data_IF_267285033486
#
_entry.id   IF_267285033486
#
_cell.length_a   1.000
_cell.length_b   1.000
_cell.length_c   1.000
_cell.angle_alpha   90.00
_cell.angle_beta   90.00
_cell.angle_gamma   90.00
#
_symmetry.space_group_name_H-M   'P 1'
#
loop_
_entity.id
_entity.type
_entity.pdbx_description
1 polymer ?
#
# COMPACT_ATOMS: atom_id res chain seq x y z
N UNK A 1 58.06 -9.95 12.30
CA UNK A 1 57.03 -9.50 10.74
C UNK A 1 58.13 -8.45 9.80
N UNK A 2 59.04 -8.99 8.83
CA UNK A 2 59.38 -7.32 7.89
C UNK A 2 58.39 -7.01 7.73
N UNK A 3 59.10 -5.72 7.02
CA UNK A 3 58.37 -4.61 6.35
C UNK A 3 57.31 -5.30 5.46
N UNK A 4 58.26 -5.34 4.31
CA UNK A 4 57.22 -5.99 3.50
C UNK A 4 56.03 -7.15 3.53
N UNK A 5 55.95 -7.72 4.59
CA UNK A 5 54.94 -8.12 5.47
C UNK A 5 54.14 -7.89 6.04
N UNK A 6 53.98 -6.87 6.72
CA UNK A 6 53.51 -5.69 7.35
C UNK A 6 52.18 -5.22 6.35
N UNK A 7 53.17 -4.45 5.07
CA UNK A 7 52.61 -3.52 3.72
C UNK A 7 51.56 -4.58 3.58
N UNK A 8 52.09 -5.59 3.10
CA UNK A 8 51.35 -6.53 2.35
C UNK A 8 50.14 -7.27 3.01
N UNK A 9 49.88 -7.11 4.57
CA UNK A 9 48.90 -7.83 4.62
C UNK A 9 47.81 -6.67 5.79
N UNK A 10 48.76 -5.54 5.46
CA UNK A 10 47.62 -4.08 5.30
C UNK A 10 46.71 -4.25 4.04
N UNK A 11 47.75 -3.96 3.01
CA UNK A 11 46.91 -3.88 1.61
C UNK A 11 45.83 -4.85 1.40
N UNK A 12 45.74 -6.28 1.80
CA UNK A 12 45.04 -7.48 1.86
C UNK A 12 43.52 -6.96 3.06
N UNK A 13 44.36 -6.71 3.90
CA UNK A 13 42.90 -6.41 5.09
C UNK A 13 42.44 -5.15 4.06
N UNK A 14 43.21 -4.26 3.78
CA UNK A 14 42.45 -2.81 3.20
C UNK A 14 41.34 -3.13 1.94
N UNK A 15 41.59 -4.18 0.83
CA UNK A 15 40.76 -4.73 -0.27
C UNK A 15 39.42 -5.66 0.70
N UNK A 16 40.40 -6.47 1.61
CA UNK A 16 38.93 -6.91 2.12
C UNK A 16 37.89 -6.47 2.80
N UNK A 17 37.88 -5.90 3.14
CA UNK A 17 37.01 -4.47 4.39
C UNK A 17 36.67 -3.80 2.92
N UNK A 18 37.45 -3.45 1.72
CA UNK A 18 36.26 -2.70 0.66
C UNK A 18 35.57 -3.32 -0.22
N UNK A 19 35.85 -4.68 -0.18
CA UNK A 19 34.89 -5.95 -1.13
C UNK A 19 34.17 -5.97 0.03
N UNK A 20 34.08 -6.23 1.51
CA UNK A 20 32.44 -6.15 2.06
C UNK A 20 32.20 -5.14 2.42
N UNK A 21 32.34 -4.03 2.19
CA UNK A 21 31.59 -2.81 1.85
C UNK A 21 30.78 -2.10 0.69
N UNK A 22 31.72 -3.10 -0.24
CA UNK A 22 30.92 -2.66 -1.48
C UNK A 22 30.03 -3.73 -1.92
N UNK A 23 30.14 -4.93 -0.97
CA UNK A 23 29.05 -6.34 -1.22
C UNK A 23 27.95 -5.76 0.06
N UNK A 24 28.20 -5.33 0.72
CA UNK A 24 26.76 -4.54 1.84
C UNK A 24 26.14 -3.69 0.91
N UNK A 25 27.24 -2.82 0.56
CA UNK A 25 26.09 -1.53 -0.41
C UNK A 25 25.44 -1.96 -1.54
N UNK A 26 26.11 -3.32 -1.92
CA UNK A 26 25.46 -3.44 -3.48
C UNK A 26 23.90 -4.23 -3.00
N UNK A 27 24.69 -5.15 -1.97
CA UNK A 27 23.37 -6.17 -1.45
C UNK A 27 22.92 -5.78 -1.15
N UNK A 28 22.41 -4.51 -0.04
CA UNK A 28 21.50 -4.10 1.21
C UNK A 28 20.82 -2.88 0.38
N UNK A 29 21.38 -2.27 -0.13
CA UNK A 29 21.21 -0.72 -0.45
C UNK A 29 20.74 -0.49 -1.94
N UNK A 30 21.66 -1.03 -2.93
CA UNK A 30 21.33 -0.95 -4.52
C UNK A 30 20.68 -2.18 -4.84
N UNK A 31 20.75 -3.34 -4.48
CA UNK A 31 19.92 -4.42 -5.05
C UNK A 31 18.63 -4.73 -4.14
N UNK A 32 18.20 -3.89 -3.03
CA UNK A 32 17.08 -4.01 -2.86
C UNK A 32 16.18 -3.83 -3.65
N UNK A 33 15.86 -4.35 -5.09
CA UNK A 33 14.20 -3.94 -5.73
C UNK A 33 13.37 -3.57 -4.59
N UNK A 34 12.80 -1.96 -4.72
CA UNK A 34 12.14 -2.20 -3.96
C UNK A 34 10.44 -3.03 -4.25
N UNK A 35 9.61 -3.09 -3.90
CA UNK A 35 8.03 -3.59 -4.09
C UNK A 35 7.84 -3.64 -5.35
N UNK A 36 7.30 -4.69 -5.94
CA UNK A 36 7.00 -4.64 -7.49
C UNK A 36 5.97 -3.52 -7.65
N UNK A 37 5.99 -2.87 -9.22
CA UNK A 37 5.08 -2.12 -9.57
C UNK A 37 3.89 -2.89 -10.23
N UNK A 38 2.75 -2.71 -10.21
CA UNK A 38 1.93 -3.69 -10.31
C UNK A 38 1.23 -2.58 -11.74
N UNK A 39 1.54 -2.90 -13.03
CA UNK A 39 1.09 -2.14 -14.70
C UNK A 39 -0.32 -2.31 -15.00
N UNK A 40 -0.74 -1.22 -15.07
CA UNK A 40 -2.23 -1.51 -15.77
C UNK A 40 -2.84 -0.49 -16.54
N UNK A 41 -1.13 -0.40 -17.38
CA UNK A 41 -0.80 0.48 -18.71
C UNK A 41 -1.33 -0.08 -20.19
N UNK A 42 -1.38 -1.52 -20.29
CA UNK A 42 -0.65 -2.70 -20.98
C UNK A 42 -1.90 -2.57 -22.11
N UNK A 43 -3.01 -2.43 -21.76
CA UNK A 43 -4.23 -2.45 -22.67
C UNK A 43 -5.21 -0.60 -22.96
N UNK A 44 -4.46 0.19 -22.35
CA UNK A 44 -5.43 1.03 -22.81
C UNK A 44 -4.29 2.10 -23.33
N UNK A 45 -4.78 2.76 -24.29
CA UNK A 45 -4.51 4.55 -24.64
C UNK A 45 -4.84 5.21 -24.13
N UNK A 46 -3.12 6.25 -23.81
CA UNK A 46 -3.88 7.29 -23.10
C UNK A 46 -4.58 8.59 -23.49
N UNK A 47 -4.98 9.53 -22.73
CA UNK A 47 -5.86 10.18 -23.02
C UNK A 47 -7.12 10.53 -24.01
N UNK A 48 -7.60 8.48 -24.09
CA UNK A 48 -8.75 8.44 -25.00
C UNK A 48 -10.14 8.45 -23.79
N UNK A 49 -9.96 9.35 -22.73
CA UNK A 49 -11.51 8.75 -21.46
C UNK A 49 -10.95 7.16 -21.26
N UNK A 50 -10.19 6.65 -21.28
CA UNK A 50 -9.95 5.25 -21.00
C UNK A 50 -10.21 5.32 -19.21
N UNK A 51 -10.49 3.78 -18.95
CA UNK A 51 -11.05 3.15 -17.68
C UNK A 51 -10.50 2.05 -17.36
N UNK A 52 -9.26 2.11 -16.51
CA UNK A 52 -9.11 0.59 -15.48
C UNK A 52 -8.86 0.29 -14.58
N UNK A 53 -9.57 -0.80 -13.90
CA UNK A 53 -9.95 -1.58 -12.99
C UNK A 53 -8.42 -1.67 -12.48
N UNK A 54 -8.53 -1.29 -11.05
CA UNK A 54 -7.24 -1.31 -9.54
C UNK A 54 -8.06 -2.77 -8.80
N UNK A 55 -7.60 -3.81 -8.52
CA UNK A 55 -8.53 -4.55 -7.45
C UNK A 55 -7.28 -4.51 -6.05
N UNK A 56 -7.62 -4.06 -5.19
CA UNK A 56 -6.36 -4.00 -3.87
C UNK A 56 -7.23 -5.23 -2.55
N UNK A 57 -6.63 -5.77 -2.00
CA UNK A 57 -7.38 -5.93 -0.42
C UNK A 57 -6.09 -5.75 0.61
N UNK A 58 -7.13 -5.23 1.42
CA UNK A 58 -6.63 -4.78 2.54
C UNK A 58 -6.36 -5.84 4.09
N UNK A 59 -5.49 -6.61 4.40
CA UNK A 59 -5.29 -7.77 5.24
C UNK A 59 -4.18 -7.47 6.66
N UNK A 60 -5.02 -7.91 7.85
CA UNK A 60 -4.93 -7.57 8.81
C UNK A 60 -3.30 -7.93 9.29
N UNK A 61 -2.76 -8.55 9.02
CA UNK A 61 -1.20 -9.46 8.77
C UNK A 61 -1.06 -9.94 7.24
N UNK A 62 0.93 -9.81 7.22
CA UNK A 62 1.14 -10.00 6.23
C UNK A 62 1.96 -11.41 6.92
N UNK A 63 1.53 -12.56 6.26
CA UNK A 63 2.28 -13.86 6.55
C UNK A 63 2.99 -14.25 5.37
N UNK A 64 3.88 -13.45 4.69
CA UNK A 64 5.23 -13.53 3.45
C UNK A 64 6.05 -13.71 4.84
N UNK A 65 6.68 -15.49 4.55
CA UNK A 65 7.57 -15.43 5.13
C UNK A 65 9.04 -14.83 6.06
N UNK A 66 8.95 -13.64 4.91
CA UNK A 66 10.47 -12.50 4.89
C UNK A 66 9.92 -11.46 5.35
N UNK A 67 8.83 -10.93 5.20
CA UNK A 67 8.45 -9.51 5.92
C UNK A 67 7.87 -9.91 7.54
N UNK A 68 7.92 -8.65 8.05
CA UNK A 68 7.40 -8.36 9.27
C UNK A 68 5.73 -8.85 9.25
N UNK A 69 5.37 -9.52 10.09
CA UNK A 69 4.09 -9.60 10.75
C UNK A 69 2.87 -8.49 10.63
N UNK A 70 2.76 -7.23 9.56
CA UNK A 70 2.56 -5.99 9.38
C UNK A 70 0.69 -5.92 8.70
N UNK A 71 -0.30 -5.39 9.13
CA UNK A 71 -1.43 -4.88 8.41
C UNK A 71 -0.99 -4.41 6.89
N UNK A 72 -1.06 -4.46 5.79
CA UNK A 72 -0.74 -4.20 4.42
C UNK A 72 -1.86 -4.15 3.54
N UNK A 73 -1.71 -4.13 2.52
CA UNK A 73 -2.17 -3.64 0.99
C UNK A 73 -1.69 -4.67 0.27
N UNK A 74 -2.25 -5.88 -0.12
CA UNK A 74 -1.97 -6.57 -1.53
C UNK A 74 -3.04 -5.85 -2.94
N UNK A 75 -2.10 -5.81 -4.03
CA UNK A 75 -2.29 -5.47 -5.41
C UNK A 75 -3.03 -7.00 -6.19
N UNK A 76 -4.05 -6.96 -7.05
CA UNK A 76 -3.98 -8.07 -7.90
C UNK A 76 -3.94 -7.90 -9.19
N UNK A 77 -2.48 -8.74 -9.27
CA UNK A 77 -2.15 -8.50 -10.81
C UNK A 77 -3.07 -8.52 -11.97
N UNK A 78 -3.26 -7.11 -12.94
CA UNK A 78 -3.84 -7.65 -13.75
C UNK A 78 -3.56 -8.60 -15.05
N UNK A 79 -2.53 -9.06 -15.32
CA UNK A 79 -2.11 -10.16 -15.70
C UNK A 79 -2.50 -11.30 -15.41
N UNK A 80 -1.75 -12.00 -14.51
CA UNK A 80 -2.26 -13.07 -13.53
C UNK A 80 -3.27 -13.33 -12.85
N UNK A 81 -4.04 -12.24 -12.22
CA UNK A 81 -4.93 -12.19 -11.53
C UNK A 81 -3.98 -12.89 -9.46
N UNK A 82 -3.27 -12.57 -9.94
CA UNK A 82 -2.51 -13.77 -8.16
C UNK A 82 -2.51 -12.19 -7.87
N UNK A 83 -2.71 -12.71 -6.07
CA UNK A 83 -2.31 -11.06 -5.04
C UNK A 83 -0.65 -11.46 -5.33
N UNK A 84 -0.07 -9.66 -5.31
CA UNK A 84 0.99 -9.53 -5.41
C UNK A 84 0.92 -8.29 -4.15
N UNK A 85 2.33 -9.03 -3.38
CA UNK A 85 2.59 -8.06 -2.19
C UNK A 85 3.15 -6.52 -2.35
N UNK A 86 2.55 -5.85 -3.13
CA UNK A 86 2.94 -4.88 -3.08
C UNK A 86 2.09 -3.17 -2.95
N UNK A 87 2.32 -2.25 -2.87
CA UNK A 87 1.42 -1.04 -2.80
C UNK A 87 1.58 -0.02 -4.19
N UNK A 88 2.54 -0.32 -4.70
CA UNK A 88 3.01 0.11 -6.13
C UNK A 88 2.17 -0.05 -7.31
N UNK A 89 1.87 0.97 -8.03
CA UNK A 89 0.72 0.43 -9.42
C UNK A 89 1.17 1.42 -10.64
N UNK A 90 1.28 1.32 -11.85
CA UNK A 90 1.10 1.93 -12.65
C UNK A 90 -0.71 2.38 -13.26
N UNK A 91 -0.93 3.77 -13.93
CA UNK A 91 -2.01 4.11 -14.57
C UNK A 91 -1.93 5.06 -15.52
N UNK A 92 -2.90 4.91 -16.81
CA UNK A 92 -2.41 6.03 -17.50
C UNK A 92 -2.82 7.51 -17.19
N UNK A 93 -2.70 8.55 -17.83
CA UNK A 93 -2.62 9.80 -17.66
C UNK A 93 -4.34 10.15 -18.24
N UNK A 94 -5.16 11.12 -17.31
CA UNK A 94 -6.21 11.36 -18.12
C UNK A 94 -7.04 10.12 -17.84
N UNK A 95 -7.32 9.29 -17.55
CA UNK A 95 -7.76 7.88 -17.66
C UNK A 95 -8.59 7.87 -16.04
N UNK A 96 -9.73 7.16 -16.28
CA UNK A 96 -10.64 7.34 -15.03
C UNK A 96 -10.26 5.14 -14.37
N UNK A 97 -9.99 5.74 -13.12
CA UNK A 97 -8.94 4.31 -12.42
C UNK A 97 -10.71 3.92 -11.67
N UNK A 98 -11.02 2.62 -11.49
CA UNK A 98 -12.37 2.28 -11.13
C UNK A 98 -11.02 0.94 -9.91
N UNK A 99 -11.62 1.61 -8.45
CA UNK A 99 -11.36 0.69 -7.81
C UNK A 99 -12.17 0.00 -6.83
N UNK A 100 -11.39 -1.22 -6.43
CA UNK A 100 -12.35 -1.91 -5.62
C UNK A 100 -10.82 -2.34 -4.76
N UNK A 101 -11.31 -2.20 -3.06
CA UNK A 101 -10.99 -2.73 -1.96
C UNK A 101 -11.76 -3.83 -1.41
N UNK A 102 -10.84 -4.82 -0.89
CA UNK A 102 -11.70 -5.77 -0.07
C UNK A 102 -11.13 -5.76 1.24
N UNK A 103 -11.86 -4.97 2.13
CA UNK A 103 -11.31 -4.69 3.35
C UNK A 103 -11.59 -5.59 4.62
N UNK A 104 -10.53 -6.34 5.19
CA UNK A 104 -10.44 -7.95 6.05
C UNK A 104 -10.02 -7.50 7.50
N UNK A 105 -9.86 -6.02 8.00
CA UNK A 105 -9.59 -5.25 9.07
C UNK A 105 -10.67 -4.95 9.68
N UNK A 106 -10.58 -5.14 11.17
CA UNK A 106 -11.26 -4.54 11.83
C UNK A 106 -11.35 -3.04 12.42
N UNK A 107 -12.21 -2.50 12.92
CA UNK A 107 -12.21 -0.80 12.92
C UNK A 107 -11.47 -0.34 13.94
N UNK A 108 -10.78 0.84 13.70
CA UNK A 108 -10.11 1.89 14.54
C UNK A 108 -10.90 2.88 15.00
N UNK A 109 -11.47 3.24 16.19
CA UNK A 109 -12.04 4.08 16.62
C UNK A 109 -11.46 5.28 16.61
N UNK A 110 -11.84 6.64 15.54
CA UNK A 110 -11.42 8.15 15.50
C UNK A 110 -11.99 8.71 15.75
N UNK A 111 -11.57 9.87 16.72
CA UNK A 111 -13.00 11.02 17.03
C UNK A 111 -12.50 12.12 16.21
N UNK A 112 -11.45 11.97 14.87
CA UNK A 112 -11.94 12.85 14.46
C UNK A 112 -12.02 12.36 13.04
N UNK A 113 -13.39 12.95 12.71
CA UNK A 113 -14.07 12.52 11.35
C UNK A 113 -13.92 12.71 10.39
N UNK A 114 -12.74 13.43 10.14
CA UNK A 114 -12.32 14.03 8.75
C UNK A 114 -12.01 12.58 7.77
N UNK A 115 -11.29 11.78 8.61
CA UNK A 115 -10.90 10.28 7.74
C UNK A 115 -11.96 9.75 7.15
N UNK A 116 -13.31 9.51 8.11
CA UNK A 116 -14.44 9.18 7.79
C UNK A 116 -15.18 9.70 6.32
N UNK A 117 -14.54 11.03 5.92
CA UNK A 117 -15.38 11.66 4.86
C UNK A 117 -14.39 11.08 3.71
N UNK A 118 -15.66 11.06 2.69
CA UNK A 118 -15.08 10.68 1.36
C UNK A 118 -15.12 11.73 0.77
N UNK A 119 -13.73 12.06 -0.09
CA UNK A 119 -13.77 12.93 -1.00
C UNK A 119 -12.87 12.89 -2.57
N UNK A 120 -12.58 13.77 -3.14
CA UNK A 120 -12.32 13.38 -4.71
C UNK A 120 -12.02 12.25 -5.39
N UNK A 121 -13.12 11.52 -4.83
CA UNK A 121 -13.51 10.23 -5.94
C UNK A 121 -14.76 10.64 -6.53
N UNK A 122 -14.90 10.21 -7.68
CA UNK A 122 -16.34 10.73 -8.59
C UNK A 122 -17.61 10.92 -8.27
N UNK A 123 -17.91 11.96 -7.72
CA UNK A 123 -19.45 12.21 -7.01
C UNK A 123 -19.14 12.13 -5.76
N UNK A 124 -17.60 11.98 -5.16
CA UNK A 124 -17.49 12.73 -3.95
C UNK A 124 -18.62 11.26 -3.01
N UNK A 125 -18.59 10.02 -3.59
CA UNK A 125 -18.92 9.12 -2.82
C UNK A 125 -18.62 8.04 -3.10
N UNK A 126 -18.51 6.68 -2.58
CA UNK A 126 -18.00 5.63 -2.14
C UNK A 126 -19.03 3.95 -2.35
N UNK A 127 -19.05 2.83 -2.68
CA UNK A 127 -19.94 1.75 -2.48
C UNK A 127 -19.58 1.36 -1.75
N UNK A 128 -20.10 0.76 -0.63
CA UNK A 128 -19.25 -0.21 0.44
C UNK A 128 -21.02 -1.26 0.25
N UNK A 129 -20.36 -2.48 0.23
CA UNK A 129 -21.27 -3.95 -0.23
C UNK A 129 -22.43 -3.05 -0.93
N UNK A 130 -22.53 -2.30 -1.58
CA UNK A 130 -22.98 -1.64 -3.11
C UNK A 130 -24.19 -0.84 -2.58
N UNK A 131 -23.75 -0.02 -1.37
CA UNK A 131 -24.13 0.70 -0.93
C UNK A 131 -24.10 2.48 -1.13
N UNK A 132 -24.40 3.26 -1.66
CA UNK A 132 -23.64 4.85 -1.90
C UNK A 132 -23.52 5.19 -0.38
N UNK A 133 -22.35 6.06 0.55
CA UNK A 133 -21.68 6.79 1.29
C UNK A 133 -20.89 7.61 0.46
N UNK A 134 -21.24 9.12 1.41
CA UNK A 134 -19.92 9.56 1.45
C UNK A 134 -19.64 10.04 3.02
N UNK A 135 -19.42 9.44 4.10
CA UNK A 135 -19.13 9.57 5.53
C UNK A 135 -19.50 8.27 5.99
N UNK A 136 -18.49 7.74 6.21
CA UNK A 136 -18.55 6.10 7.50
C UNK A 136 -18.07 7.12 8.90
N UNK A 137 -18.71 6.40 9.91
CA UNK A 137 -18.68 6.97 11.33
C UNK A 137 -17.46 6.41 11.95
N UNK A 138 -16.30 6.96 11.82
CA UNK A 138 -15.29 6.42 12.73
C UNK A 138 -14.79 6.49 13.69
N UNK A 139 -15.92 7.02 14.64
CA UNK A 139 -15.63 7.19 16.36
C UNK A 139 -17.17 6.47 17.03
N UNK A 140 -18.32 6.91 16.48
CA UNK A 140 -19.11 6.10 17.49
C UNK A 140 -19.73 4.34 16.98
N UNK A 141 -19.94 4.44 15.76
CA UNK A 141 -20.08 2.84 14.94
C UNK A 141 -18.77 1.90 14.55
N UNK A 142 -17.58 2.82 14.70
CA UNK A 142 -16.53 2.36 14.30
C UNK A 142 -16.66 1.52 13.35
N UNK A 143 -16.99 2.77 12.25
CA UNK A 143 -17.06 1.70 10.78
C UNK A 143 -15.94 1.77 9.65
N UNK A 144 -14.41 2.51 10.27
CA UNK A 144 -13.70 2.35 9.81
C UNK A 144 -12.02 1.46 9.84
N UNK A 145 -11.77 0.68 8.83
CA UNK A 145 -10.52 0.11 8.88
C UNK A 145 -9.46 0.98 8.66
N UNK A 146 -9.60 1.01 7.76
CA UNK A 146 -8.39 1.93 7.11
C UNK A 146 -8.31 3.11 5.77
N UNK A 147 -7.51 3.64 5.40
CA UNK A 147 -8.33 4.81 4.46
C UNK A 147 -7.12 4.59 3.10
N UNK A 148 -7.87 4.59 2.06
CA UNK A 148 -7.11 4.74 0.95
C UNK A 148 -6.93 6.43 0.80
N UNK A 149 -5.75 7.02 1.31
CA UNK A 149 -5.77 8.94 1.10
C UNK A 149 -4.54 9.36 0.04
N UNK A 150 -4.55 9.97 -1.01
CA UNK A 150 -3.57 10.39 -1.94
C UNK A 150 -4.02 12.30 -1.70
N UNK A 151 -3.61 12.49 -0.62
CA UNK A 151 -4.09 14.05 -0.33
C UNK A 151 -3.55 15.07 -1.54
N UNK A 152 -2.31 14.90 -2.34
CA UNK A 152 -1.76 15.68 -3.60
C UNK A 152 -3.09 16.05 -4.86
N UNK A 153 -3.69 14.51 -4.87
CA UNK A 153 -5.07 14.63 -5.16
C UNK A 153 -6.30 15.06 -4.59
N UNK A 154 -6.06 15.53 -3.35
CA UNK A 154 -7.72 15.36 -2.73
C UNK A 154 -8.74 14.24 -2.41
N UNK A 155 -8.29 13.12 -2.69
CA UNK A 155 -8.52 12.01 -2.99
C UNK A 155 -8.31 11.44 -0.54
N UNK A 156 -9.64 11.06 -0.75
CA UNK A 156 -9.46 10.32 0.75
C UNK A 156 -10.77 9.62 0.84
N UNK A 157 -10.64 7.94 0.80
CA UNK A 157 -11.39 7.02 0.67
C UNK A 157 -11.74 6.07 2.42
N UNK A 158 -12.31 6.63 2.98
CA UNK A 158 -12.00 4.89 4.04
C UNK A 158 -12.89 3.78 3.96
N UNK A 159 -11.70 2.72 4.28
CA UNK A 159 -12.03 1.35 3.93
C UNK A 159 -13.26 1.02 5.06
N UNK A 160 -13.66 0.63 4.66
CA UNK A 160 -15.28 0.16 5.93
C UNK A 160 -14.45 -1.26 6.35
N UNK A 161 -14.68 -1.29 7.98
CA UNK A 161 -14.81 -2.69 8.65
C UNK A 161 -16.24 -3.25 8.39
N UNK A 162 -15.71 -4.60 8.48
CA UNK A 162 -16.35 -5.64 8.10
C UNK A 162 -17.38 -5.89 9.76
N UNK A 163 -16.51 -5.31 11.03
CA UNK A 163 -17.03 -5.23 11.84
C UNK A 163 -17.63 -4.08 12.61
N UNK A 164 -18.76 -4.11 13.29
CA UNK A 164 -18.34 -2.90 14.27
C UNK A 164 -17.59 -3.38 15.81
N UNK A 165 -16.84 -2.56 15.80
CA UNK A 165 -15.98 -3.03 17.11
C UNK A 165 -15.81 -3.86 17.70
N UNK A 166 -14.62 -4.84 16.90
CA UNK A 166 -13.47 -4.94 17.90
C UNK A 166 -12.63 -5.20 16.94
N UNK A 167 -11.48 -3.96 17.74
CA UNK A 167 -10.07 -3.68 16.98
C UNK A 167 -8.91 -4.93 16.80
N UNK A 168 -9.52 -6.06 17.44
CA UNK A 168 -8.06 -7.15 17.18
C UNK A 168 -8.70 -8.57 16.61
N UNK A 169 -10.12 -8.71 16.15
CA UNK A 169 -10.20 -9.73 15.30
C UNK A 169 -9.84 -10.16 14.36
N UNK A 170 -8.86 -10.81 14.20
CA UNK A 170 -7.96 -11.18 12.61
C UNK A 170 -8.91 -11.98 11.88
N UNK A 171 -9.76 -11.64 10.99
CA UNK A 171 -10.93 -12.18 10.34
C UNK A 171 -10.18 -12.78 9.12
N UNK A 172 -9.11 -12.46 8.75
CA UNK A 172 -8.07 -13.58 7.74
C UNK A 172 -6.77 -14.31 8.56
N UNK A 173 -7.02 -15.28 8.80
CA UNK A 173 -5.96 -15.84 9.45
C UNK A 173 -4.33 -16.14 8.66
N UNK A 174 -4.58 -16.45 7.29
CA UNK A 174 -3.47 -15.83 6.62
C UNK A 174 -3.39 -14.99 5.14
N UNK A 175 -2.42 -14.09 5.10
CA UNK A 175 -2.76 -13.26 3.49
C UNK A 175 -2.04 -13.63 2.70
N UNK A 176 -2.58 -13.27 1.35
CA UNK A 176 -3.56 -12.57 1.02
C UNK A 176 -4.79 -13.39 1.36
N UNK A 177 -5.93 -12.49 1.84
CA UNK A 177 -7.06 -13.34 2.48
C UNK A 177 -8.01 -14.28 1.77
N UNK A 178 -8.60 -14.96 1.84
CA UNK A 178 -9.51 -15.48 1.06
C UNK A 178 -10.99 -14.91 0.64
N UNK A 179 -11.29 -15.13 -0.02
CA UNK A 179 -13.08 -14.42 -0.30
C UNK A 179 -14.03 -14.84 0.81
N UNK A 180 -13.40 -16.17 1.48
CA UNK A 180 -14.48 -16.93 2.99
C UNK A 180 -14.36 -16.21 3.87
N UNK A 181 -13.62 -15.32 4.18
CA UNK A 181 -13.09 -14.69 5.34
C UNK A 181 -14.38 -13.33 5.30
N UNK A 182 -14.83 -12.96 6.52
CA UNK A 182 -15.64 -11.75 6.71
C UNK A 182 -14.67 -10.48 5.84
N UNK A 183 -15.36 -10.00 5.12
CA UNK A 183 -15.10 -8.47 4.10
C UNK A 183 -15.97 -7.60 4.14
N UNK A 184 -15.40 -6.53 3.79
CA UNK A 184 -16.33 -5.34 3.04
C UNK A 184 -16.01 -5.33 2.01
N UNK A 185 -16.71 -4.82 1.12
CA UNK A 185 -16.17 -4.43 -0.72
C UNK A 185 -16.42 -3.07 -0.95
N UNK A 186 -15.09 -2.25 -0.79
CA UNK A 186 -15.54 -0.63 -1.12
C UNK A 186 -14.37 -0.33 -2.74
N UNK A 187 -16.05 0.43 -3.46
CA UNK A 187 -15.64 0.43 -4.66
C UNK A 187 -15.84 2.36 -4.98
N UNK A 188 -14.88 2.61 -5.50
CA UNK A 188 -15.17 3.70 -6.02
C UNK A 188 -14.35 4.21 -7.11
N UNK A 189 -14.48 5.43 -7.69
CA UNK A 189 -13.93 5.97 -8.94
C UNK A 189 -13.23 7.00 -8.73
N UNK A 190 -11.55 7.42 -9.79
CA UNK A 190 -11.18 8.57 -9.86
C UNK A 190 -10.76 9.01 -10.71
N UNK A 191 -10.22 10.05 -11.25
CA UNK A 191 -9.68 10.54 -12.46
C UNK A 191 -7.96 11.01 -12.05
N UNK A 192 -7.13 10.33 -13.06
CA UNK A 192 -5.41 10.73 -12.68
C UNK A 192 -5.67 11.87 -13.77
N UNK A 193 -4.89 12.65 -13.31
CA UNK A 193 -4.36 13.91 -14.01
C UNK A 193 -3.55 13.59 -15.27
N UNK A 194 -4.09 14.54 -16.02
CA UNK A 194 -3.39 14.41 -17.60
C UNK A 194 -1.89 14.54 -17.65
N UNK A 195 -0.80 15.33 -16.78
CA UNK A 195 0.92 15.16 -16.79
C UNK A 195 1.14 13.85 -16.03
N UNK A 196 2.07 13.32 -16.72
CA UNK A 196 2.21 12.01 -15.63
C UNK A 196 3.18 12.65 -14.55
N UNK A 197 3.44 11.72 -13.65
CA UNK A 197 3.83 11.98 -12.34
C UNK A 197 3.58 10.75 -11.20
N UNK A 198 4.50 10.75 -9.98
CA UNK A 198 3.85 9.89 -9.19
C UNK A 198 3.66 10.58 -8.07
N UNK A 199 2.55 9.80 -7.26
CA UNK A 199 1.22 10.13 -6.57
C UNK A 199 1.44 9.48 -5.39
N UNK A 200 1.89 10.09 -4.15
CA UNK A 200 2.34 9.14 -3.09
C UNK A 200 0.80 8.77 -2.42
N UNK A 201 0.47 7.80 -1.79
CA UNK A 201 -1.03 7.25 -1.33
C UNK A 201 0.04 6.70 0.16
N UNK A 202 -1.18 6.84 0.96
CA UNK A 202 -1.26 6.66 2.34
C UNK A 202 -2.19 6.05 3.47
N UNK A 203 -2.18 4.85 4.41
CA UNK A 203 -3.30 5.10 5.20
C UNK A 203 -3.30 6.19 6.56
N UNK A 204 -4.11 6.63 6.46
CA UNK A 204 -4.35 7.59 7.77
C UNK A 204 -4.82 7.46 8.91
N UNK A 205 -5.38 6.21 9.22
CA UNK A 205 -5.86 5.34 10.26
C UNK A 205 -4.64 5.09 11.34
N UNK A 206 -3.92 5.49 12.28
CA UNK A 206 -2.99 3.91 12.99
C UNK A 206 -3.25 3.27 12.48
N UNK A 207 -2.03 2.72 12.23
CA UNK A 207 -2.01 0.77 11.05
C UNK A 207 -0.60 0.42 11.79
N UNK A 208 -1.20 -0.31 13.06
CA UNK A 208 0.43 -1.11 13.80
C UNK A 208 0.95 0.08 14.51
N UNK A 209 2.52 -0.41 15.41
CA UNK A 209 2.97 0.47 16.05
C UNK A 209 4.14 0.82 15.32
N UNK A 210 4.74 0.50 14.53
CA UNK A 210 6.07 0.18 14.31
C UNK A 210 7.29 -0.18 15.18
N UNK A 211 8.91 0.34 15.18
CA UNK A 211 9.33 -0.22 15.81
C UNK A 211 9.98 0.82 16.88
N UNK A 212 9.82 1.76 17.03
CA UNK A 212 10.37 3.17 17.90
C UNK A 212 9.03 3.84 17.72
N UNK A 213 7.99 4.11 18.79
CA UNK A 213 7.15 5.03 18.56
C UNK A 213 6.53 5.11 17.18
N UNK A 214 5.95 4.19 16.71
CA UNK A 214 5.47 4.32 15.22
C UNK A 214 6.04 4.39 13.88
N UNK A 215 8.01 4.54 14.27
CA UNK A 215 8.31 5.13 13.15
C UNK A 215 9.14 3.45 12.69
N UNK A 216 9.15 3.72 11.63
CA UNK A 216 9.44 2.25 10.30
C UNK A 216 8.55 1.61 10.29
N UNK A 217 7.31 1.65 10.65
CA UNK A 217 6.11 0.76 10.56
C UNK A 217 5.08 0.79 9.27
N UNK A 218 4.24 -0.26 9.36
CA UNK A 218 3.43 -0.34 8.12
C UNK A 218 3.43 1.01 7.36
N UNK A 219 2.78 1.86 7.95
CA UNK A 219 2.46 3.35 7.60
C UNK A 219 3.13 3.92 7.31
N UNK A 220 4.46 3.76 7.59
CA UNK A 220 5.41 4.46 6.67
C UNK A 220 6.56 3.93 5.55
N UNK A 221 5.89 2.30 5.69
CA UNK A 221 6.43 1.25 4.43
C UNK A 221 6.10 1.39 3.35
N UNK A 222 6.82 1.74 2.63
CA UNK A 222 6.30 1.39 0.97
C UNK A 222 6.49 -0.87 0.57
N UNK A 223 4.85 -0.68 0.42
CA UNK A 223 4.69 -2.28 0.34
C UNK A 223 3.70 -2.53 1.21
N UNK A 224 3.22 -1.84 2.53
CA UNK A 224 2.01 -1.96 3.88
C UNK A 224 1.10 -0.77 3.21
N UNK A 225 1.21 -0.15 4.42
CA UNK A 225 0.24 0.89 4.07
C UNK A 225 0.17 1.94 3.61
N UNK A 226 1.22 2.22 3.16
CA UNK A 226 1.59 3.61 1.89
C UNK A 226 1.53 2.63 0.51
N UNK A 227 2.25 3.60 -0.48
CA UNK A 227 2.67 3.19 -1.56
C UNK A 227 2.39 4.15 -3.24
N UNK A 228 3.16 3.92 -4.36
CA UNK A 228 3.08 4.60 -4.80
C UNK A 228 1.83 4.78 -6.13
N UNK A 229 1.37 5.60 -6.85
CA UNK A 229 0.58 5.48 -8.03
C UNK A 229 1.17 6.12 -9.01
N UNK A 230 2.32 5.81 -9.96
CA UNK A 230 2.54 6.71 -11.13
C UNK A 230 1.44 6.54 -12.33
N UNK A 231 1.63 7.64 -12.47
CA UNK A 231 0.82 8.17 -13.65
C UNK A 231 1.49 8.31 -14.97
N UNK A 232 1.19 7.55 -15.83
CA UNK A 232 2.06 7.19 -17.67
C UNK A 232 1.51 7.91 -18.86
N UNK A 233 2.38 8.56 -19.50
CA UNK A 233 1.99 9.24 -20.90
C UNK A 233 1.83 8.27 -21.68
#
# INVERSE_FOLDING_TARGET
>A
MSLPVRVATLIVAFLAVGALAGFVVVHYFLASSGPPVEDFTAHVTPDTGASVSVVMQEAPQTTVTTDPDWVTYFIQSPQTHKWIHTTNFEVPAGSTVNMTIFGYDGCTPLRNQVWGKVTGTVGDVIYVDGRAVSVLNSWSECSVAHTFAMPNLGINVPVASPTSFQANSNLCSASPCTPSSPHTVVKFSFRTPRTPGTFFWQCKIPCGLGFIDGNGGPMQTIGYMTGNMEVVG
#
